data_IF_688385803392
#
_entry.id   IF_688385803392
#
_cell.length_a   1.000
_cell.length_b   1.000
_cell.length_c   1.000
_cell.angle_alpha   90.00
_cell.angle_beta   90.00
_cell.angle_gamma   90.00
#
_symmetry.space_group_name_H-M   'P 1'
#
loop_
_entity.id
_entity.type
_entity.pdbx_description
1 polymer ?
#
# COMPACT_ATOMS: atom_id res chain seq x y z
N UNK A 1 -21.31 11.83 -13.72
CA UNK A 1 -20.39 11.87 -12.67
C UNK A 1 -19.05 12.91 -13.75
N UNK A 2 -19.42 14.07 -13.26
CA UNK A 2 -18.45 15.22 -14.02
C UNK A 2 -17.17 14.57 -14.26
N UNK A 3 -16.29 15.13 -15.00
CA UNK A 3 -14.86 14.69 -15.03
C UNK A 3 -14.08 15.14 -13.82
N UNK A 4 -14.14 15.98 -13.28
CA UNK A 4 -13.64 16.04 -12.33
C UNK A 4 -14.22 15.30 -11.07
N UNK A 5 -15.31 14.90 -10.88
CA UNK A 5 -15.68 14.19 -10.08
C UNK A 5 -15.03 12.83 -10.44
N UNK A 6 -14.83 12.35 -11.45
CA UNK A 6 -14.13 11.44 -11.96
C UNK A 6 -12.37 10.97 -11.56
N UNK A 7 -11.94 12.25 -11.24
CA UNK A 7 -10.75 12.30 -10.92
C UNK A 7 -10.68 12.20 -9.49
N UNK A 8 -11.57 12.57 -8.84
CA UNK A 8 -11.76 12.64 -7.32
C UNK A 8 -12.22 11.23 -7.00
N UNK A 9 -13.01 10.36 -8.03
CA UNK A 9 -13.00 9.21 -7.30
C UNK A 9 -11.98 8.23 -7.50
N UNK A 10 -10.94 8.89 -8.65
CA UNK A 10 -9.89 7.77 -9.13
C UNK A 10 -8.56 7.71 -8.31
N UNK A 11 -8.89 9.32 -7.06
CA UNK A 11 -7.95 9.38 -6.71
C UNK A 11 -8.24 8.52 -5.39
N UNK A 12 -9.37 8.27 -4.69
CA UNK A 12 -9.40 7.35 -4.10
C UNK A 12 -8.85 5.99 -3.92
N UNK A 13 -8.45 5.51 -5.57
CA UNK A 13 -8.11 4.01 -5.82
C UNK A 13 -6.09 4.10 -5.85
N UNK A 14 -5.48 5.64 -5.92
CA UNK A 14 -3.77 5.25 -6.27
C UNK A 14 -3.49 4.96 -5.11
N UNK A 15 -3.41 5.09 -3.73
CA UNK A 15 -2.81 4.27 -2.59
C UNK A 15 -2.77 2.56 -2.67
N UNK A 16 -4.11 2.43 -3.53
CA UNK A 16 -4.24 1.53 -2.66
C UNK A 16 -3.79 -0.09 -4.09
N UNK A 17 -4.12 0.99 -5.18
CA UNK A 17 -4.17 0.08 -6.38
C UNK A 17 -3.40 0.64 -7.91
N UNK A 18 -2.57 1.87 -7.34
CA UNK A 18 -1.95 2.49 -8.40
C UNK A 18 -0.03 2.64 -7.86
N UNK A 19 -0.23 3.48 -6.78
CA UNK A 19 1.23 4.05 -6.22
C UNK A 19 0.67 4.68 -4.70
N UNK A 20 1.21 3.59 -3.87
CA UNK A 20 1.04 4.14 -2.15
C UNK A 20 1.29 4.78 -1.76
N UNK A 21 2.42 5.61 -2.21
CA UNK A 21 3.21 6.91 -1.83
C UNK A 21 3.25 7.92 -3.05
N UNK A 22 2.24 8.03 -3.25
CA UNK A 22 2.28 8.79 -4.68
C UNK A 22 2.30 10.43 -4.77
N UNK A 23 3.07 11.21 -4.97
CA UNK A 23 3.10 12.63 -5.20
C UNK A 23 2.55 12.71 -6.85
N UNK A 24 1.09 13.38 -6.58
CA UNK A 24 0.79 13.47 -8.07
C UNK A 24 1.69 14.94 -8.68
N UNK A 25 2.13 15.62 -8.13
CA UNK A 25 2.55 16.78 -8.48
C UNK A 25 4.06 16.50 -8.80
N UNK A 26 5.11 15.28 -8.44
CA UNK A 26 6.01 14.90 -9.04
C UNK A 26 6.08 14.26 -10.12
N UNK A 27 5.12 13.34 -10.15
CA UNK A 27 4.66 12.40 -11.09
C UNK A 27 4.12 12.99 -12.42
N UNK A 28 3.36 14.43 -12.60
CA UNK A 28 3.18 14.69 -13.49
C UNK A 28 3.88 16.05 -13.76
N UNK A 29 5.19 16.06 -13.26
CA UNK A 29 5.89 17.36 -13.28
C UNK A 29 6.81 16.16 -13.94
N UNK A 30 7.13 15.16 -13.62
CA UNK A 30 7.94 14.58 -14.43
C UNK A 30 8.05 13.89 -15.75
N UNK A 31 6.89 13.53 -15.51
CA UNK A 31 5.71 12.58 -17.30
C UNK A 31 6.06 14.27 -18.13
N UNK A 32 5.94 15.12 -17.67
CA UNK A 32 5.91 16.32 -18.71
C UNK A 32 7.28 16.67 -18.93
N UNK A 33 8.04 16.28 -18.19
CA UNK A 33 9.11 17.06 -18.44
C UNK A 33 9.98 15.91 -19.38
N UNK A 34 10.11 14.36 -19.18
CA UNK A 34 10.45 13.16 -19.92
C UNK A 34 9.61 13.65 -21.14
N UNK A 35 8.18 14.16 -21.15
CA UNK A 35 7.94 13.45 -22.86
C UNK A 35 7.98 15.14 -23.76
N UNK A 36 8.69 16.15 -23.07
CA UNK A 36 9.25 17.28 -23.59
C UNK A 36 10.43 16.94 -24.22
N UNK A 37 11.33 16.32 -23.29
CA UNK A 37 12.67 15.46 -23.81
C UNK A 37 12.69 14.85 -24.87
N UNK A 38 11.85 13.49 -25.22
CA UNK A 38 11.25 13.00 -26.09
C UNK A 38 11.29 13.26 -27.61
N UNK A 39 10.20 14.52 -27.43
CA UNK A 39 9.78 15.00 -28.44
C UNK A 39 10.71 16.53 -28.94
N UNK A 40 11.87 16.63 -28.10
CA UNK A 40 12.81 17.25 -28.69
C UNK A 40 13.89 16.61 -29.20
N UNK A 41 13.68 15.57 -28.97
CA UNK A 41 15.22 14.45 -29.74
C UNK A 41 14.50 14.25 -30.88
N UNK A 42 12.81 13.98 -31.04
CA UNK A 42 12.42 13.45 -32.58
C UNK A 42 12.14 14.56 -33.39
N UNK A 43 12.54 16.19 -32.97
CA UNK A 43 11.81 17.49 -33.85
C UNK A 43 13.40 18.34 -34.23
N UNK A 44 13.44 18.57 -35.62
CA UNK A 44 14.75 18.81 -36.27
C UNK A 44 14.65 19.72 -35.87
N UNK A 45 14.08 20.97 -35.49
CA UNK A 45 13.61 22.25 -35.06
C UNK A 45 14.25 22.83 -33.77
N UNK A 46 15.22 23.96 -33.96
CA UNK A 46 16.09 24.06 -32.48
C UNK A 46 15.26 24.78 -31.91
N UNK A 47 15.15 24.26 -30.80
CA UNK A 47 14.89 24.43 -29.11
C UNK A 47 15.56 25.51 -28.41
N UNK A 48 14.85 26.52 -27.61
CA UNK A 48 15.66 27.42 -26.98
C UNK A 48 16.87 26.53 -26.09
N UNK A 49 17.51 26.44 -26.36
CA UNK A 49 18.95 25.80 -25.44
C UNK A 49 18.75 26.38 -23.74
N UNK A 50 18.20 27.39 -23.84
CA UNK A 50 18.29 27.66 -21.57
C UNK A 50 16.98 27.12 -21.46
N UNK A 51 15.86 27.05 -22.19
CA UNK A 51 14.50 25.66 -21.68
C UNK A 51 15.54 24.47 -21.85
N UNK A 52 16.53 23.94 -22.65
CA UNK A 52 17.00 22.92 -22.75
C UNK A 52 17.98 22.45 -21.84
N UNK A 53 18.15 23.34 -21.08
CA UNK A 53 19.54 22.92 -20.19
C UNK A 53 18.49 22.97 -19.30
N UNK A 54 17.70 24.08 -18.63
CA UNK A 54 16.66 23.98 -17.38
C UNK A 54 15.95 22.39 -17.97
N UNK A 55 15.65 21.55 -18.62
CA UNK A 55 14.84 20.45 -18.63
C UNK A 55 15.63 19.18 -18.22
N UNK A 56 17.08 19.70 -18.91
CA UNK A 56 18.19 18.54 -18.93
C UNK A 56 18.59 18.66 -17.51
N UNK A 57 18.56 19.79 -16.88
CA UNK A 57 19.33 19.98 -15.02
C UNK A 57 18.20 19.71 -14.38
N UNK A 58 16.85 19.66 -14.17
CA UNK A 58 15.78 19.11 -13.57
C UNK A 58 15.89 17.64 -13.26
N UNK A 59 15.98 17.03 -14.64
CA UNK A 59 15.66 15.35 -14.98
C UNK A 59 16.89 14.80 -14.49
N UNK A 60 18.12 15.44 -14.59
CA UNK A 60 19.38 15.21 -13.62
C UNK A 60 19.65 14.52 -12.27
N UNK A 61 18.17 15.38 -11.63
CA UNK A 61 18.23 15.31 -10.07
C UNK A 61 17.63 14.09 -9.83
N UNK A 62 17.23 13.01 -11.15
CA UNK A 62 15.81 11.78 -11.23
C UNK A 62 16.47 10.18 -11.68
N UNK A 63 16.90 9.83 -10.69
CA UNK A 63 17.07 8.19 -11.34
C UNK A 63 16.39 8.17 -12.55
N UNK A 64 16.97 7.37 -13.53
CA UNK A 64 16.26 6.75 -14.52
C UNK A 64 14.94 5.83 -14.27
N UNK A 65 14.99 4.88 -12.67
CA UNK A 65 13.99 4.26 -12.29
C UNK A 65 12.66 5.15 -11.77
N UNK A 66 13.18 6.27 -10.70
CA UNK A 66 12.40 6.79 -10.53
C UNK A 66 11.70 7.60 -11.52
N UNK A 67 11.94 8.31 -12.88
CA UNK A 67 11.39 8.77 -14.19
C UNK A 67 10.60 7.95 -14.94
N UNK A 68 11.16 6.88 -14.82
CA UNK A 68 10.32 5.51 -15.80
C UNK A 68 9.47 4.73 -14.96
N UNK A 69 9.47 5.22 -13.19
CA UNK A 69 8.14 5.01 -12.18
C UNK A 69 7.14 5.67 -12.52
N UNK A 70 7.44 7.13 -12.95
CA UNK A 70 6.71 8.47 -12.58
C UNK A 70 5.90 8.38 -13.96
N UNK A 71 6.40 7.83 -14.77
CA UNK A 71 6.15 7.61 -16.52
C UNK A 71 5.00 6.93 -15.79
N UNK A 72 5.38 5.67 -15.92
CA UNK A 72 3.90 4.28 -15.92
C UNK A 72 2.95 4.76 -14.74
N UNK A 73 3.72 5.33 -13.70
CA UNK A 73 2.08 5.85 -12.73
C UNK A 73 1.43 6.79 -13.52
N UNK A 74 1.87 7.99 -14.08
CA UNK A 74 1.10 9.08 -15.19
C UNK A 74 0.27 8.48 -16.01
N UNK A 75 0.96 7.34 -16.28
CA UNK A 75 -0.03 6.45 -17.43
C UNK A 75 -1.38 6.10 -17.15
N UNK A 76 -0.67 4.97 -15.90
CA UNK A 76 -1.85 4.60 -15.21
C UNK A 76 -2.90 5.37 -14.94
N UNK A 77 -2.61 6.49 -14.19
CA UNK A 77 -3.49 7.43 -14.12
C UNK A 77 -4.36 8.25 -15.19
N UNK A 78 -3.84 8.48 -16.02
CA UNK A 78 -4.06 9.27 -17.35
C UNK A 78 -5.48 7.74 -18.10
N UNK A 79 -5.26 7.15 -17.83
CA UNK A 79 -5.67 5.77 -18.30
C UNK A 79 -7.46 5.89 -17.85
N UNK A 80 -7.00 5.91 -16.06
CA UNK A 80 -8.28 5.80 -15.63
C UNK A 80 -9.21 6.99 -15.39
N UNK A 81 -8.27 8.61 -15.65
CA UNK A 81 -8.84 9.65 -15.41
C UNK A 81 -8.30 10.53 -17.00
N UNK A 82 -8.89 10.09 -18.08
CA UNK A 82 -8.46 10.62 -19.35
C UNK A 82 -8.18 12.29 -19.61
N UNK A 83 -9.17 12.91 -18.39
CA UNK A 83 -9.45 14.58 -18.76
C UNK A 83 -8.12 15.32 -17.67
N UNK A 84 -7.23 14.58 -17.07
CA UNK A 84 -6.03 14.90 -16.37
C UNK A 84 -4.81 15.19 -18.07
N UNK A 85 -4.90 14.03 -18.28
CA UNK A 85 -3.99 14.06 -19.65
C UNK A 85 -4.54 14.79 -20.43
N UNK A 86 -5.30 15.57 -20.85
CA UNK A 86 -6.05 16.89 -21.61
C UNK A 86 -5.22 18.19 -21.41
N UNK A 87 -5.80 17.91 -19.68
CA UNK A 87 -5.75 19.23 -19.42
C UNK A 87 -3.71 19.34 -19.07
N UNK A 88 -3.30 18.67 -18.85
CA UNK A 88 -1.61 18.53 -18.75
C UNK A 88 -1.01 19.03 -20.31
N UNK A 89 -1.72 18.55 -21.27
CA UNK A 89 -1.44 19.19 -22.75
C UNK A 89 -2.29 20.67 -23.00
N UNK A 90 -3.23 20.94 -22.25
CA UNK A 90 -4.02 22.28 -22.26
C UNK A 90 -2.75 23.91 -22.25
N UNK A 91 -3.58 24.48 -22.36
CA UNK A 91 -3.11 26.04 -22.39
C UNK A 91 -3.02 26.25 -20.68
N UNK A 92 -2.52 27.49 -20.70
CA UNK A 92 -2.06 27.89 -19.00
C UNK A 92 -3.42 28.26 -18.01
N UNK A 93 -4.73 28.29 -18.52
CA UNK A 93 -5.89 28.08 -17.98
C UNK A 93 -6.33 26.77 -17.53
N UNK A 94 -6.20 25.66 -18.59
CA UNK A 94 -6.13 24.27 -18.26
C UNK A 94 -4.93 23.87 -17.26
N UNK A 95 -4.03 24.25 -17.42
CA UNK A 95 -2.75 23.30 -16.45
C UNK A 95 -3.13 24.36 -14.88
N UNK A 96 -3.81 25.29 -14.91
CA UNK A 96 -4.21 26.18 -13.71
C UNK A 96 -5.26 25.05 -13.31
N UNK A 97 -6.12 24.35 -13.63
CA UNK A 97 -7.43 23.84 -13.60
C UNK A 97 -6.79 22.14 -12.93
N UNK A 98 -5.69 21.54 -13.92
CA UNK A 98 -4.84 20.55 -13.38
C UNK A 98 -4.01 20.75 -12.08
N UNK A 99 -3.65 21.57 -11.69
CA UNK A 99 -2.94 22.09 -10.28
C UNK A 99 -4.10 21.94 -9.14
N UNK A 100 -5.23 22.36 -9.60
CA UNK A 100 -6.05 22.54 -8.51
C UNK A 100 -6.79 21.09 -7.98
N UNK A 101 -6.70 20.64 -9.29
CA UNK A 101 -7.72 18.86 -9.26
C UNK A 101 -6.91 18.05 -8.74
N UNK A 102 -5.25 18.61 -9.17
CA UNK A 102 -3.95 17.47 -8.14
C UNK A 102 -3.70 17.45 -7.06
N UNK A 103 -4.13 19.32 -6.49
CA UNK A 103 -4.18 19.34 -5.13
C UNK A 103 -5.48 18.48 -4.46
N UNK A 104 -6.42 18.72 -5.07
CA UNK A 104 -7.72 18.31 -4.12
C UNK A 104 -7.47 16.24 -4.46
N UNK A 105 -7.30 16.12 -5.25
CA UNK A 105 -6.55 14.38 -5.41
C UNK A 105 -5.58 14.03 -4.58
N UNK A 106 -5.12 14.97 -4.04
CA UNK A 106 -3.77 14.76 -2.85
C UNK A 106 -4.23 14.68 -1.95
N UNK A 107 -5.18 15.28 -1.35
CA UNK A 107 -6.09 15.67 -0.08
C UNK A 107 -7.02 14.35 0.55
N UNK A 108 -7.09 14.19 -0.36
CA UNK A 108 -8.54 12.59 -0.80
C UNK A 108 -7.29 11.29 -0.90
N UNK A 109 -5.92 10.94 -1.18
CA UNK A 109 -5.10 10.39 -1.50
C UNK A 109 -4.55 10.43 0.21
N UNK A 110 -4.44 11.67 1.10
CA UNK A 110 -3.81 11.45 2.25
C UNK A 110 -5.29 11.20 3.07
N UNK A 111 -6.28 11.47 3.06
CA UNK A 111 -7.55 10.71 3.54
C UNK A 111 -7.61 9.31 3.64
N UNK A 112 -8.03 8.84 2.23
CA UNK A 112 -7.87 7.15 2.23
C UNK A 112 -6.80 6.19 3.09
N UNK A 113 -5.87 6.83 3.21
CA UNK A 113 -4.68 6.08 4.06
C UNK A 113 -4.97 5.62 5.32
N UNK A 114 -5.56 7.22 5.96
CA UNK A 114 -5.91 7.41 7.20
C UNK A 114 -7.18 6.78 7.31
N UNK A 115 -8.13 6.25 6.35
CA UNK A 115 -9.23 6.31 6.75
C UNK A 115 -9.04 4.52 6.66
N UNK A 116 -8.84 3.86 5.61
CA UNK A 116 -8.49 2.37 6.07
C UNK A 116 -7.71 1.82 7.08
N UNK A 117 -6.72 2.36 7.20
CA UNK A 117 -5.97 1.86 8.56
C UNK A 117 -7.09 2.30 9.80
N UNK A 118 -7.85 3.63 9.89
CA UNK A 118 -8.48 3.45 10.88
C UNK A 118 -10.28 2.70 11.18
N UNK A 119 -10.34 1.99 9.67
CA UNK A 119 -11.43 0.77 9.49
C UNK A 119 -11.02 0.21 9.73
N UNK A 120 -9.65 -0.61 9.58
CA UNK A 120 -9.24 -1.88 10.15
C UNK A 120 -8.61 -2.17 11.59
N UNK A 121 -8.69 -0.95 12.57
CA UNK A 121 -7.85 -1.02 13.78
C UNK A 121 -9.07 -1.83 14.99
N UNK A 122 -10.51 -2.04 14.49
CA UNK A 122 -11.59 -2.64 15.37
C UNK A 122 -11.44 -3.64 15.32
N UNK A 123 -11.08 -4.30 14.06
CA UNK A 123 -10.85 -5.36 13.29
C UNK A 123 -9.73 -6.29 13.58
N UNK A 124 -7.98 -5.82 13.69
CA UNK A 124 -7.26 -6.41 13.69
C UNK A 124 -6.93 -7.07 14.64
N UNK A 125 -7.27 -7.13 16.01
CA UNK A 125 -7.30 -8.04 16.69
C UNK A 125 -7.94 -9.07 16.76
N UNK A 126 -9.36 -9.76 16.21
CA UNK A 126 -10.23 -10.53 15.58
C UNK A 126 -9.33 -11.07 14.46
N UNK A 127 -8.48 -10.90 13.55
CA UNK A 127 -7.74 -11.03 12.04
C UNK A 127 -6.69 -11.87 12.57
N UNK A 128 -6.27 -11.45 13.66
CA UNK A 128 -5.06 -11.99 13.90
C UNK A 128 -4.88 -12.92 15.06
N UNK A 129 -6.24 -13.56 15.52
CA UNK A 129 -6.35 -14.93 15.95
C UNK A 129 -6.29 -15.72 14.90
N UNK A 130 -5.78 -17.04 15.26
CA UNK A 130 -6.24 -18.18 14.27
C UNK A 130 -7.04 -18.75 14.03
N UNK A 131 -7.99 -18.71 14.56
CA UNK A 131 -9.18 -19.35 14.34
C UNK A 131 -10.42 -18.56 14.78
N UNK A 132 -10.61 -17.50 14.51
CA UNK A 132 -11.33 -15.84 14.89
C UNK A 132 -13.07 -17.13 15.32
N UNK A 133 -13.49 -17.81 14.64
CA UNK A 133 -14.59 -18.30 14.87
C UNK A 133 -14.59 -19.74 16.66
N UNK A 134 -13.63 -19.90 16.59
CA UNK A 134 -13.14 -20.86 17.89
C UNK A 134 -12.49 -20.23 18.99
N UNK A 135 -11.44 -19.46 18.84
CA UNK A 135 -10.36 -18.50 19.65
C UNK A 135 -10.08 -17.56 19.39
N UNK A 136 -10.07 -16.64 20.20
CA UNK A 136 -9.51 -15.16 20.49
C UNK A 136 -8.60 -15.10 20.31
N UNK A 137 -7.43 -13.93 20.82
CA UNK A 137 -6.53 -13.47 21.39
C UNK A 137 -6.07 -13.81 22.74
N UNK A 138 -5.33 -13.80 23.42
CA UNK A 138 -4.83 -14.60 24.84
C UNK A 138 -3.75 -13.77 24.67
N UNK A 139 -3.85 -12.71 26.01
CA UNK A 139 -4.70 -12.50 26.42
C UNK A 139 -5.77 -11.68 25.64
N UNK A 140 -7.12 -11.56 26.09
CA UNK A 140 -8.28 -10.70 24.88
C UNK A 140 -8.23 -9.54 24.98
N UNK A 141 -7.95 -8.68 24.10
CA UNK A 141 -7.85 -7.44 23.80
C UNK A 141 -9.56 -6.94 23.34
N UNK A 142 -10.06 -6.48 24.91
CA UNK A 142 -11.29 -5.46 24.23
C UNK A 142 -11.18 -4.19 23.60
N UNK A 143 -11.93 -3.77 22.84
CA UNK A 143 -12.44 -3.01 22.46
C UNK A 143 -12.20 -1.07 22.35
N UNK A 144 -12.02 -0.88 23.98
CA UNK A 144 -11.55 0.26 25.28
C UNK A 144 -10.74 0.88 24.03
N UNK A 145 -10.81 2.18 23.48
CA UNK A 145 -9.96 3.03 22.42
C UNK A 145 -8.28 3.33 22.95
N UNK A 146 -8.37 3.41 24.15
CA UNK A 146 -6.92 4.08 24.80
C UNK A 146 -5.72 2.72 25.57
N UNK A 147 -6.92 1.82 26.23
CA UNK A 147 -5.90 1.37 27.42
C UNK A 147 -5.75 0.04 26.72
N UNK A 148 -6.70 -0.87 25.41
CA UNK A 148 -6.53 -1.58 24.72
C UNK A 148 -5.41 -2.21 23.88
N UNK A 149 -5.07 -0.64 23.72
CA UNK A 149 -3.74 -0.55 22.11
C UNK A 149 -2.44 -0.52 23.22
N UNK A 150 -2.79 -0.12 24.23
CA UNK A 150 -1.24 -0.46 25.20
C UNK A 150 -0.79 -2.19 25.26
N UNK A 151 -2.14 -2.78 24.86
CA UNK A 151 -1.81 -4.29 24.92
C UNK A 151 -1.41 -5.20 23.78
N UNK A 152 -1.86 -4.06 22.46
CA UNK A 152 -1.44 -4.60 21.54
C UNK A 152 0.05 -4.44 20.70
N UNK A 153 0.71 -5.11 19.65
CA UNK A 153 1.66 -4.89 19.39
C UNK A 153 2.79 -5.95 19.82
N UNK A 154 3.82 -5.77 20.25
CA UNK A 154 5.27 -6.19 20.88
C UNK A 154 4.52 -6.35 22.80
N UNK A 155 3.97 -5.82 23.01
CA UNK A 155 3.42 -6.13 24.43
C UNK A 155 1.94 -7.21 24.35
N UNK A 156 1.69 -8.06 23.23
CA UNK A 156 0.93 -9.15 23.29
C UNK A 156 1.35 -10.38 22.83
N UNK A 157 1.67 -11.52 24.07
CA UNK A 157 2.50 -12.28 23.24
C UNK A 157 2.26 -13.21 21.42
N UNK A 158 0.93 -13.06 21.33
CA UNK A 158 0.76 -13.64 19.77
C UNK A 158 0.96 -12.49 18.59
N UNK A 159 0.57 -11.22 19.23
CA UNK A 159 0.95 -10.51 18.10
C UNK A 159 2.63 -9.82 17.82
N UNK A 160 3.18 -10.11 19.08
CA UNK A 160 4.52 -9.77 19.23
C UNK A 160 5.28 -11.07 18.01
N UNK A 161 4.27 -12.16 18.34
CA UNK A 161 5.26 -13.53 18.08
C UNK A 161 5.20 -12.96 15.97
N UNK A 162 3.70 -12.21 15.94
CA UNK A 162 3.98 -12.00 14.53
C UNK A 162 4.71 -11.24 13.93
N UNK A 163 5.11 -10.35 14.54
CA UNK A 163 6.06 -8.89 14.26
C UNK A 163 7.57 -9.46 14.61
N UNK A 164 7.54 -11.05 15.47
CA UNK A 164 8.89 -11.10 15.14
C UNK A 164 9.76 -11.36 14.01
N UNK A 165 10.71 -11.10 13.79
CA UNK A 165 11.73 -11.10 12.70
C UNK A 165 11.85 -12.87 12.40
N UNK A 166 11.39 -13.14 11.00
CA UNK A 166 11.87 -14.87 10.44
C UNK A 166 12.38 -15.72 11.05
N UNK A 167 13.22 -15.24 11.12
CA UNK A 167 14.64 -15.82 11.24
C UNK A 167 14.67 -16.16 12.96
N UNK A 168 13.57 -15.60 14.05
CA UNK A 168 14.05 -15.84 15.14
C UNK A 168 12.48 -16.79 15.75
N UNK A 169 11.76 -16.69 14.83
CA UNK A 169 10.45 -17.47 15.15
C UNK A 169 10.49 -18.88 15.83
N UNK A 170 11.64 -19.66 15.36
CA UNK A 170 11.17 -21.20 16.19
C UNK A 170 12.71 -20.41 18.01
N UNK A 171 12.54 -19.53 17.83
CA UNK A 171 13.36 -18.98 19.10
C UNK A 171 12.00 -18.40 20.08
N UNK A 172 11.32 -17.50 19.80
CA UNK A 172 10.31 -16.88 19.86
C UNK A 172 8.86 -17.74 20.53
N UNK A 173 8.80 -18.90 19.71
CA UNK A 173 7.78 -19.89 19.92
C UNK A 173 8.32 -21.24 20.99
N UNK A 174 9.59 -20.96 21.11
CA UNK A 174 10.34 -21.92 22.38
C UNK A 174 10.11 -21.16 23.91
N UNK A 175 10.57 -19.78 23.83
CA UNK A 175 10.63 -19.20 24.77
C UNK A 175 9.80 -17.60 24.53
N UNK A 176 8.56 -17.54 24.53
CA UNK A 176 8.46 -16.08 24.28
C UNK A 176 8.74 -14.53 24.87
N UNK A 177 8.42 -15.21 26.10
CA UNK A 177 8.84 -14.22 27.44
C UNK A 177 9.92 -13.69 27.32
N UNK A 178 11.00 -14.10 26.68
CA UNK A 178 12.56 -13.65 26.62
C UNK A 178 12.69 -12.46 25.44
N UNK A 179 11.27 -12.47 24.18
CA UNK A 179 11.73 -11.87 23.63
C UNK A 179 10.66 -10.88 23.74
N UNK A 180 9.63 -10.92 24.55
CA UNK A 180 8.61 -9.87 24.55
C UNK A 180 9.31 -8.83 25.90
N UNK A 181 9.84 -9.02 26.85
CA UNK A 181 10.23 -8.45 27.71
C UNK A 181 11.85 -8.29 28.28
N UNK A 182 12.53 -7.20 27.87
CA UNK A 182 13.51 -7.42 28.25
C UNK A 182 15.08 -7.69 28.08
N UNK A 183 15.09 -7.59 26.64
CA UNK A 183 16.42 -8.04 25.78
C UNK A 183 16.91 -7.17 24.33
N UNK A 184 16.21 -5.97 24.62
CA UNK A 184 16.43 -5.34 22.68
C UNK A 184 18.16 -5.59 22.28
N UNK A 185 18.96 -6.56 23.13
CA UNK A 185 19.99 -6.78 22.24
C UNK A 185 19.90 -7.85 21.51
N UNK A 186 19.15 -8.73 21.59
CA UNK A 186 19.33 -10.21 21.22
C UNK A 186 18.26 -10.20 19.66
N UNK A 187 17.61 -9.04 19.12
CA UNK A 187 16.93 -9.61 17.77
C UNK A 187 17.34 -7.99 17.57
N UNK A 188 18.20 -8.14 16.65
CA UNK A 188 17.68 -6.35 15.90
C UNK A 188 17.03 -6.87 14.48
N UNK A 189 16.17 -5.86 14.35
CA UNK A 189 15.41 -6.02 13.60
C UNK A 189 15.96 -4.60 12.08
N UNK A 190 15.99 -5.63 11.27
CA UNK A 190 16.44 -4.88 10.26
C UNK A 190 15.80 -4.70 8.89
N UNK A 191 16.20 -4.07 7.68
CA UNK A 191 15.10 -3.86 6.78
C UNK A 191 14.93 -4.94 5.70
N UNK A 192 16.41 -5.87 6.06
CA UNK A 192 16.35 -7.06 5.09
C UNK A 192 15.61 -8.18 6.00
N UNK A 193 15.30 -7.60 7.07
CA UNK A 193 14.49 -9.27 7.79
C UNK A 193 13.06 -9.25 7.67
N UNK A 194 12.19 -9.44 7.49
CA UNK A 194 10.95 -9.41 7.12
C UNK A 194 10.30 -10.17 8.69
N UNK A 195 8.80 -9.84 8.95
CA UNK A 195 8.52 -10.55 10.18
C UNK A 195 7.59 -11.62 9.73
N UNK A 196 7.38 -12.41 10.96
CA UNK A 196 6.25 -14.04 10.87
C UNK A 196 5.06 -13.60 10.34
N UNK A 197 4.67 -12.46 10.19
CA UNK A 197 3.43 -12.03 9.94
C UNK A 197 2.92 -12.62 8.18
N UNK A 198 4.27 -12.54 7.50
CA UNK A 198 4.46 -12.17 5.66
C UNK A 198 4.93 -13.64 5.73
N UNK A 199 4.77 -14.48 6.35
CA UNK A 199 5.06 -15.87 5.87
C UNK A 199 3.61 -16.79 6.42
N UNK A 200 3.63 -17.70 5.84
CA UNK A 200 2.15 -19.00 6.12
C UNK A 200 2.55 -19.59 7.11
N UNK A 201 1.66 -20.36 7.29
CA UNK A 201 1.28 -21.12 8.66
C UNK A 201 0.49 -21.01 9.74
N UNK A 202 0.37 -21.63 10.41
CA UNK A 202 -0.63 -20.99 11.91
C UNK A 202 0.23 -21.47 13.58
N UNK A 203 0.17 -20.66 13.93
CA UNK A 203 0.37 -18.96 13.47
C UNK A 203 1.49 -19.10 12.33
N UNK A 204 1.30 -17.66 11.72
CA UNK A 204 2.18 -17.38 10.75
C UNK A 204 3.40 -17.59 10.92
N UNK A 205 4.42 -18.12 10.41
CA UNK A 205 5.67 -17.90 10.06
C UNK A 205 6.03 -19.44 10.75
N UNK A 206 5.21 -20.27 11.66
CA UNK A 206 5.34 -21.90 12.10
C UNK A 206 6.08 -22.73 10.72
N UNK A 207 5.89 -22.32 9.75
CA UNK A 207 6.44 -23.58 9.02
C UNK A 207 7.69 -22.57 8.24
N UNK A 208 8.01 -21.69 8.32
CA UNK A 208 9.22 -21.36 7.86
C UNK A 208 10.15 -22.01 8.17
N UNK A 209 10.80 -22.41 6.63
CA UNK A 209 11.88 -23.15 6.12
C UNK A 209 12.81 -22.13 5.72
N UNK A 210 13.72 -22.13 6.41
CA UNK A 210 15.34 -21.40 6.49
C UNK A 210 16.34 -21.84 5.23
N UNK A 211 15.89 -22.73 4.41
CA UNK A 211 17.06 -23.42 3.56
C UNK A 211 15.90 -22.98 2.10
N UNK A 212 14.47 -22.94 2.13
CA UNK A 212 13.50 -22.37 1.49
C UNK A 212 12.51 -21.04 1.79
N UNK A 213 13.31 -20.13 1.83
CA UNK A 213 13.13 -18.80 2.53
C UNK A 213 11.51 -17.84 1.40
N UNK A 214 11.34 -18.55 0.35
CA UNK A 214 10.67 -18.31 -0.58
C UNK A 214 9.53 -18.76 -0.16
N UNK A 215 9.10 -19.71 0.43
CA UNK A 215 7.98 -20.56 0.62
C UNK A 215 7.40 -19.88 1.69
N UNK A 216 6.14 -19.74 1.17
CA UNK A 216 4.72 -19.49 2.31
C UNK A 216 4.98 -17.64 2.31
N UNK A 217 6.31 -17.33 1.00
CA UNK A 217 6.32 -16.06 1.48
C UNK A 217 5.26 -14.68 0.98
N UNK A 218 4.80 -13.89 1.72
CA UNK A 218 3.86 -12.79 1.51
C UNK A 218 2.05 -13.97 1.97
N UNK A 219 2.00 -15.35 2.33
CA UNK A 219 0.78 -15.86 2.30
C UNK A 219 0.06 -15.78 3.71
N UNK A 220 0.87 -15.36 4.39
CA UNK A 220 0.14 -15.12 6.07
C UNK A 220 -1.29 -14.49 6.18
N UNK A 221 -2.04 -15.33 7.46
CA UNK A 221 -3.48 -15.44 6.87
C UNK A 221 -4.05 -13.55 7.37
N UNK A 222 -3.30 -12.94 8.06
CA UNK A 222 -3.42 -11.97 8.46
C UNK A 222 -3.62 -10.52 7.51
N UNK A 223 -2.08 -10.77 6.80
CA UNK A 223 -2.43 -10.10 5.25
C UNK A 223 -3.63 -10.33 4.00
N UNK A 224 -3.63 -11.88 4.68
CA UNK A 224 -5.02 -12.34 3.22
C UNK A 224 -6.40 -11.65 3.84
N UNK A 225 -6.74 -11.53 5.32
CA UNK A 225 -7.68 -11.17 5.92
C UNK A 225 -7.74 -9.61 5.81
N UNK A 226 -6.78 -8.80 5.72
CA UNK A 226 -6.70 -7.64 5.41
C UNK A 226 -6.83 -7.10 3.90
N UNK A 227 -6.20 -7.87 3.28
CA UNK A 227 -6.57 -7.68 1.67
C UNK A 227 -8.07 -7.69 1.60
N UNK A 228 -8.84 -8.53 2.27
CA UNK A 228 -10.23 -8.90 1.71
C UNK A 228 -10.94 -7.54 2.85
N UNK A 229 -10.34 -7.40 3.76
CA UNK A 229 -11.17 -6.00 4.05
C UNK A 229 -11.03 -4.59 3.29
N UNK A 230 -9.93 -4.26 2.90
CA UNK A 230 -9.89 -3.02 2.34
C UNK A 230 -10.19 -3.84 0.58
N UNK A 231 -10.11 -4.18 -0.05
CA UNK A 231 -10.93 -4.30 -1.41
C UNK A 231 -12.01 -4.86 -1.82
N UNK A 232 -12.29 -6.01 -0.83
CA UNK A 232 -13.78 -6.60 -0.66
C UNK A 232 -14.42 -6.33 0.19
N UNK A 233 -14.42 -6.20 1.08
CA UNK A 233 -15.25 -5.95 2.53
C UNK A 233 -15.10 -6.27 3.82
N UNK A 234 -15.24 -5.68 5.20
CA UNK A 234 -15.04 -6.27 6.33
C UNK A 234 -15.79 -7.57 7.00
N UNK A 235 -16.83 -7.55 5.87
CA UNK A 235 -17.59 -8.86 6.65
C UNK A 235 -16.96 -9.93 5.31
N UNK A 236 -16.37 -9.84 4.31
CA UNK A 236 -15.36 -11.42 3.75
C UNK A 236 -13.82 -11.54 4.47
N UNK A 237 -13.62 -10.57 5.56
CA UNK A 237 -12.40 -10.76 5.89
C UNK A 237 -11.90 -11.96 5.84
N UNK A 238 -12.91 -12.56 7.05
CA UNK A 238 -12.60 -13.61 7.77
C UNK A 238 -13.41 -15.32 7.25
N UNK A 239 -14.08 -14.87 5.86
CA UNK A 239 -15.11 -16.35 5.09
C UNK A 239 -13.68 -16.87 3.86
N UNK A 240 -14.05 -17.91 3.61
CA UNK A 240 -13.42 -18.82 3.23
C UNK A 240 -13.25 -18.63 1.37
N UNK A 241 -11.94 -18.77 0.33
CA UNK A 241 -12.44 -18.50 -0.57
C UNK A 241 -13.39 -18.51 -1.72
N UNK A 242 -14.36 -17.95 -2.37
CA UNK A 242 -15.93 -18.68 -3.25
C UNK A 242 -16.86 -18.53 -2.07
N UNK A 243 -16.95 -18.12 -1.30
CA UNK A 243 -18.29 -17.92 -0.90
C UNK A 243 -18.61 -16.46 -0.51
N UNK A 244 -20.15 -16.09 -0.82
CA UNK A 244 -20.43 -14.60 -0.97
C UNK A 244 -20.88 -14.14 -0.01
N UNK A 245 -20.73 -13.24 0.74
CA UNK A 245 -21.14 -12.05 1.68
C UNK A 245 -21.92 -10.38 1.67
N UNK A 246 -20.83 -10.24 0.41
CA UNK A 246 -21.41 -8.76 0.15
C UNK A 246 -22.23 -8.11 -1.01
N UNK A 247 -23.36 -7.60 -0.47
CA UNK A 247 -24.27 -7.21 -1.30
C UNK A 247 -23.78 -6.04 -1.68
N UNK A 248 -23.02 -6.00 -1.15
CA UNK A 248 -22.30 -4.09 -2.18
C UNK A 248 -21.01 -4.64 -3.07
N UNK A 249 -21.01 -3.43 -3.82
CA UNK A 249 -19.57 -3.33 -4.94
C UNK A 249 -18.02 -3.17 -4.08
N UNK A 250 -17.55 -4.09 -3.40
CA UNK A 250 -16.02 -3.72 -2.49
C UNK A 250 -15.40 -3.02 -3.94
N UNK A 251 -14.10 -2.40 -3.39
CA UNK A 251 -13.24 -1.46 -4.26
C UNK A 251 -12.44 -2.51 -5.26
N UNK A 252 -12.46 -4.08 -5.45
CA UNK A 252 -12.20 -4.51 -5.84
C UNK A 252 -12.91 -5.15 -7.39
N UNK A 253 -14.25 -4.83 -7.10
CA UNK A 253 -15.23 -4.68 -8.35
C UNK A 253 -15.58 -3.07 -8.69
N UNK A 254 -15.18 -2.72 -8.08
CA UNK A 254 -15.62 -0.50 -8.62
C UNK A 254 -14.11 -0.57 -9.56
N UNK A 255 -13.40 -0.84 -9.37
CA UNK A 255 -11.78 -0.98 -10.08
C UNK A 255 -11.25 -2.02 -11.03
N UNK A 256 -12.08 -2.69 -11.17
CA UNK A 256 -12.26 -4.21 -12.09
C UNK A 256 -10.90 -5.02 -11.67
N UNK A 257 -10.82 -4.99 -10.26
CA UNK A 257 -9.53 -5.60 -9.85
C UNK A 257 -9.82 -7.14 -10.42
N UNK A 258 -9.22 -8.32 -11.26
CA UNK A 258 -9.40 -9.65 -11.63
C UNK A 258 -8.20 -10.29 -10.66
N UNK A 259 -6.85 -10.03 -10.23
CA UNK A 259 -6.09 -10.45 -9.48
C UNK A 259 -5.79 -10.02 -8.13
N UNK A 260 -4.65 -10.31 -7.62
CA UNK A 260 -3.95 -9.40 -6.27
C UNK A 260 -2.94 -9.08 -6.92
N UNK A 261 -2.21 -7.78 -7.26
CA UNK A 261 -1.25 -7.33 -7.44
C UNK A 261 -0.04 -6.88 -6.93
N UNK A 262 1.38 -6.66 -6.84
CA UNK A 262 2.28 -6.28 -5.96
C UNK A 262 2.42 -5.06 -5.19
N UNK A 263 1.38 -4.77 -6.00
CA UNK A 263 1.22 -2.76 -4.83
C UNK A 263 -0.19 -3.15 -4.02
N UNK A 264 -1.49 -4.08 -4.38
CA UNK A 264 -2.25 -4.14 -3.16
C UNK A 264 -1.44 -4.86 -2.30
N UNK A 265 -0.86 -5.69 -2.36
CA UNK A 265 0.00 -6.61 -1.09
C UNK A 265 0.87 -5.59 -0.41
N UNK A 266 1.76 -4.90 -1.06
CA UNK A 266 2.30 -3.50 -0.08
C UNK A 266 1.33 -2.80 0.63
N UNK A 267 0.77 -2.15 -0.27
CA UNK A 267 -0.18 -1.61 0.48
C UNK A 267 -1.26 -2.27 1.68
N UNK A 268 -1.79 -2.93 1.74
CA UNK A 268 -2.28 -4.18 2.81
C UNK A 268 -1.06 -4.60 4.01
N UNK A 269 0.10 -4.58 3.36
CA UNK A 269 0.79 -5.05 4.58
C UNK A 269 1.42 -4.05 5.36
N UNK A 270 1.24 -2.58 5.17
CA UNK A 270 1.48 -1.34 5.52
C UNK A 270 0.25 -0.61 6.45
N UNK A 271 -1.05 -1.43 5.97
CA UNK A 271 -2.10 -0.93 7.06
C UNK A 271 -1.97 -1.67 8.36
#
# INVERSE_FOLDING_TARGET
MSPRDQCLHIARWIPCGIDMFCSLRDVFCTANLVRQDEAAQDLSEPEDEAVKKERKEMLSHLTRDVQEHHMNTFQRIVMLAPHLGTLARGNKKQRRELDRILAEMQEIIGQIRSEDASHLKPFIGRYAAADPDDDGLHPPIYSDHSKSRAKMGMNHPQLAGMLCPIKHIQSYQNEPRKYVYNDSKLIKVHAGVWPALSYAGNPPGKDFDPDNVQEGFLQGYLLKRVLKHIYTSPSSALIDDGEKTTVRSGNAKLHNMQKVEVEHIAYAFVQ
#
